data_IF_252387197288
#
_entry.id   IF_252387197288
#
_cell.length_a   1.000
_cell.length_b   1.000
_cell.length_c   1.000
_cell.angle_alpha   90.00
_cell.angle_beta   90.00
_cell.angle_gamma   90.00
#
_symmetry.space_group_name_H-M   'P 1'
#
loop_
_entity.id
_entity.type
_entity.pdbx_description
1 polymer ?
#
# COMPACT_ATOMS: atom_id res chain seq x y z
N UNK A 1 -10.86 6.05 -15.28
CA UNK A 1 -11.54 6.71 -16.25
C UNK A 1 -11.94 8.30 -16.16
N UNK A 2 -11.81 8.71 -15.26
CA UNK A 2 -12.23 10.39 -15.26
C UNK A 2 -10.66 11.30 -15.42
N UNK A 3 -9.85 10.86 -14.97
CA UNK A 3 -8.52 11.22 -16.00
C UNK A 3 -7.65 11.31 -16.69
N UNK A 4 -8.76 10.53 -17.51
CA UNK A 4 -8.03 10.02 -18.89
C UNK A 4 -8.91 11.29 -19.87
N UNK A 5 -10.12 11.58 -19.15
CA UNK A 5 -11.12 12.46 -19.74
C UNK A 5 -10.33 14.18 -20.03
N UNK A 6 -8.88 14.17 -19.20
CA UNK A 6 -8.34 15.46 -18.49
C UNK A 6 -7.05 15.84 -20.06
N UNK A 7 -7.04 14.65 -20.36
CA UNK A 7 -5.85 14.70 -21.42
C UNK A 7 -4.72 14.42 -20.86
N UNK A 8 -4.41 14.02 -19.82
CA UNK A 8 -3.31 13.32 -18.98
C UNK A 8 -2.69 12.23 -19.40
N UNK A 9 -1.83 11.79 -19.98
CA UNK A 9 -1.92 10.28 -21.25
C UNK A 9 -1.01 9.54 -20.26
N UNK A 10 -0.22 9.47 -19.14
CA UNK A 10 -0.24 8.27 -18.26
C UNK A 10 -0.10 8.74 -16.83
N UNK A 11 -0.31 7.85 -15.84
CA UNK A 11 0.04 8.32 -14.31
C UNK A 11 0.75 6.85 -14.15
N UNK A 12 1.77 7.54 -13.12
CA UNK A 12 2.74 6.62 -12.51
C UNK A 12 2.23 6.67 -10.82
N UNK A 13 2.39 4.89 -9.83
CA UNK A 13 2.25 5.50 -8.89
C UNK A 13 3.34 6.04 -7.82
N UNK A 14 2.49 6.98 -6.95
CA UNK A 14 3.14 8.22 -6.06
C UNK A 14 3.31 9.03 -7.17
N UNK A 15 2.80 9.72 -8.16
CA UNK A 15 2.26 10.71 -8.74
C UNK A 15 1.37 11.39 -7.86
N UNK A 16 1.17 12.60 -7.75
CA UNK A 16 0.63 13.51 -6.89
C UNK A 16 -0.54 14.17 -7.88
N UNK A 17 -1.96 14.46 -8.01
CA UNK A 17 -2.74 14.88 -8.66
C UNK A 17 -3.49 15.59 -7.86
N UNK A 18 -3.27 17.07 -7.85
CA UNK A 18 -3.83 18.21 -7.22
C UNK A 18 -5.18 18.74 -8.08
N UNK A 19 -5.91 18.42 -7.06
CA UNK A 19 -7.58 18.94 -7.42
C UNK A 19 -7.67 20.55 -7.36
N UNK A 20 -8.01 21.39 -8.08
CA UNK A 20 -8.29 22.73 -7.55
C UNK A 20 -9.67 23.02 -8.15
N UNK A 21 -10.16 23.53 -6.75
CA UNK A 21 -11.57 24.03 -6.75
C UNK A 21 -11.47 25.75 -7.19
N UNK A 22 -12.67 26.37 -7.92
CA UNK A 22 -13.13 27.45 -7.84
C UNK A 22 -14.57 27.76 -7.64
N UNK A 23 -14.89 28.45 -6.27
CA UNK A 23 -16.35 28.57 -6.48
C UNK A 23 -16.18 30.10 -7.21
N UNK A 24 -16.86 30.11 -8.43
CA UNK A 24 -18.17 31.23 -8.96
C UNK A 24 -19.54 31.47 -8.20
N UNK A 25 -19.57 32.37 -7.86
CA UNK A 25 -20.96 32.90 -7.44
C UNK A 25 -21.58 33.84 -8.61
N UNK A 26 -23.17 34.12 -8.49
CA UNK A 26 -23.75 34.43 -9.28
C UNK A 26 -23.37 35.84 -9.49
N UNK A 27 -22.91 36.67 -8.59
CA UNK A 27 -22.98 38.47 -8.25
C UNK A 27 -21.78 38.45 -9.36
N UNK A 28 -20.94 37.54 -9.61
CA UNK A 28 -19.91 37.66 -10.46
C UNK A 28 -18.53 37.56 -9.94
N UNK A 29 -18.71 36.97 -8.49
CA UNK A 29 -17.85 36.91 -7.43
C UNK A 29 -16.55 35.42 -7.76
N UNK A 30 -15.55 35.53 -7.48
CA UNK A 30 -14.76 33.71 -7.75
C UNK A 30 -14.22 33.93 -6.43
N UNK A 31 -14.02 32.81 -5.98
CA UNK A 31 -12.97 32.14 -4.91
C UNK A 31 -12.41 31.27 -5.68
N UNK A 32 -10.70 31.04 -4.59
CA UNK A 32 -9.71 30.07 -5.05
C UNK A 32 -8.95 30.12 -3.97
N UNK A 33 -8.37 29.10 -3.81
CA UNK A 33 -7.35 28.82 -2.63
C UNK A 33 -6.18 30.24 -3.02
N UNK A 34 -5.65 30.74 -4.07
CA UNK A 34 -5.44 32.12 -4.07
C UNK A 34 -5.93 33.25 -3.29
N UNK A 35 -7.55 33.08 -3.17
CA UNK A 35 -8.29 34.01 -2.95
C UNK A 35 -8.69 34.20 -1.72
N UNK A 36 -8.24 33.36 -0.82
CA UNK A 36 -8.70 32.85 1.00
C UNK A 36 -7.73 33.40 1.63
N UNK A 37 -7.58 33.87 2.55
CA UNK A 37 -6.77 34.41 3.89
C UNK A 37 -5.58 32.94 4.50
N UNK A 38 -4.90 32.95 4.85
CA UNK A 38 -3.75 31.81 5.64
C UNK A 38 -4.55 31.26 6.22
N UNK A 39 -5.39 31.70 7.24
CA UNK A 39 -5.82 31.21 8.44
C UNK A 39 -7.28 29.88 7.34
N UNK A 40 -7.42 29.99 6.38
CA UNK A 40 -8.19 29.40 5.70
C UNK A 40 -8.06 28.00 4.72
N UNK A 41 -6.59 28.34 4.68
CA UNK A 41 -4.95 27.25 4.07
C UNK A 41 -4.60 26.66 5.23
N UNK A 42 -4.50 27.58 6.12
CA UNK A 42 -3.89 26.36 7.78
C UNK A 42 -4.52 25.19 7.97
N UNK A 43 -3.60 24.82 8.67
CA UNK A 43 -4.51 23.34 9.21
C UNK A 43 -5.42 23.24 10.16
N UNK A 44 -6.22 24.16 10.78
CA UNK A 44 -7.24 23.70 11.14
C UNK A 44 -8.31 23.74 10.18
N UNK A 45 -8.76 24.31 9.06
CA UNK A 45 -9.57 25.23 8.41
C UNK A 45 -9.07 23.51 7.37
N UNK A 46 -8.39 23.29 7.07
CA UNK A 46 -8.08 22.78 5.62
C UNK A 46 -9.06 22.91 4.56
N UNK A 47 -8.53 24.25 3.88
CA UNK A 47 -9.29 24.64 2.78
C UNK A 47 -9.99 24.04 1.28
N UNK A 48 -10.88 23.98 1.38
CA UNK A 48 -11.46 23.10 0.45
C UNK A 48 -11.33 23.41 -1.15
N UNK A 49 -10.30 24.30 -1.38
CA UNK A 49 -9.97 24.51 -3.02
C UNK A 49 -8.68 23.95 -3.02
N UNK A 50 -7.48 23.20 -2.48
CA UNK A 50 -6.50 22.29 -3.18
C UNK A 50 -6.63 20.84 -2.17
N UNK A 51 -6.91 19.76 -3.15
CA UNK A 51 -6.92 18.31 -2.67
C UNK A 51 -5.47 17.79 -3.25
N UNK A 52 -4.74 17.54 -3.06
CA UNK A 52 -3.55 16.52 -3.23
C UNK A 52 -3.95 14.93 -3.43
N UNK A 53 -3.90 14.38 -4.37
CA UNK A 53 -4.57 12.82 -4.09
C UNK A 53 -3.20 12.06 -4.69
N UNK A 54 -2.54 11.71 -3.99
CA UNK A 54 -1.67 10.62 -4.23
C UNK A 54 -2.07 9.00 -5.27
N UNK A 55 -1.20 8.90 -6.15
CA UNK A 55 -1.79 7.63 -7.08
C UNK A 55 -1.20 6.73 -6.21
N UNK A 56 -2.16 6.00 -5.76
CA UNK A 56 -1.75 4.41 -5.35
C UNK A 56 -1.42 3.31 -6.47
N UNK A 57 -0.15 2.35 -6.97
CA UNK A 57 -0.09 1.22 -7.42
C UNK A 57 -1.13 0.11 -6.57
N UNK A 58 -2.04 -0.14 -6.49
CA UNK A 58 -2.63 -0.96 -6.33
C UNK A 58 -2.49 -2.14 -7.06
N UNK A 59 -1.87 -3.41 -6.48
CA UNK A 59 -2.30 -4.88 -6.79
C UNK A 59 -3.22 -5.67 -6.24
N UNK A 60 -4.28 -5.97 -6.91
CA UNK A 60 -5.19 -6.83 -6.22
C UNK A 60 -5.35 -8.14 -7.20
N UNK A 61 -5.12 -9.40 -6.09
CA UNK A 61 -4.66 -10.43 -6.57
C UNK A 61 -5.57 -11.24 -7.11
N UNK A 62 -7.38 -10.40 -7.31
CA UNK A 62 -8.17 -11.03 -8.86
C UNK A 62 -7.81 -10.37 -9.71
N UNK A 63 -7.02 -9.59 -9.81
CA UNK A 63 -6.50 -8.77 -11.55
C UNK A 63 -5.47 -9.00 -11.78
N UNK A 64 -4.71 -10.49 -11.00
CA UNK A 64 -3.89 -11.22 -11.87
C UNK A 64 -2.53 -11.39 -12.90
N UNK A 65 -1.75 -10.49 -11.96
CA UNK A 65 -0.55 -10.34 -12.47
C UNK A 65 0.87 -10.79 -11.11
N UNK A 66 1.43 -11.45 -11.12
CA UNK A 66 2.50 -11.63 -10.36
C UNK A 66 3.54 -10.56 -10.77
N UNK A 67 3.93 -9.94 -9.74
CA UNK A 67 4.97 -8.88 -9.36
C UNK A 67 6.33 -9.17 -9.33
N UNK A 68 6.77 -9.77 -10.36
CA UNK A 68 8.31 -10.59 -10.10
C UNK A 68 8.95 -9.45 -9.42
N UNK A 69 10.16 -10.07 -8.47
CA UNK A 69 11.40 -9.60 -7.61
C UNK A 69 11.68 -10.41 -6.43
N UNK A 70 12.20 -9.76 -5.40
CA UNK A 70 12.48 -10.38 -4.12
C UNK A 70 12.03 -9.46 -3.10
N UNK A 71 10.96 -10.38 -2.62
CA UNK A 71 9.52 -10.08 -1.15
C UNK A 71 10.43 -10.40 0.05
N UNK A 72 11.21 -9.53 1.01
CA UNK A 72 11.50 -9.37 2.39
C UNK A 72 10.65 -9.35 3.35
N UNK A 73 10.16 -10.56 3.96
CA UNK A 73 9.04 -9.93 5.04
C UNK A 73 9.80 -9.77 6.14
N UNK A 74 9.62 -8.97 7.47
CA UNK A 74 10.07 -8.55 8.41
C UNK A 74 8.78 -8.62 9.35
N UNK A 75 8.89 -9.47 9.92
CA UNK A 75 7.73 -9.19 11.32
C UNK A 75 8.19 -9.57 12.77
N UNK A 76 7.17 -8.56 13.31
CA UNK A 76 7.64 -8.39 14.97
C UNK A 76 6.41 -8.97 15.62
N UNK A 77 6.90 -9.33 17.40
CA UNK A 77 6.04 -9.75 18.27
C UNK A 77 6.00 -8.74 19.56
N UNK A 78 5.33 -8.20 20.00
CA UNK A 78 5.63 -7.01 20.82
C UNK A 78 5.59 -7.63 22.50
N UNK A 79 5.36 -9.09 22.27
CA UNK A 79 5.66 -9.67 23.59
C UNK A 79 6.67 -10.34 24.03
N UNK A 80 6.86 -11.09 22.69
CA UNK A 80 8.02 -11.85 22.37
C UNK A 80 8.26 -13.08 22.75
N UNK A 81 6.89 -13.40 22.22
CA UNK A 81 6.95 -15.43 22.43
C UNK A 81 6.19 -16.32 20.77
N UNK A 82 6.42 -14.99 19.99
CA UNK A 82 5.88 -15.42 19.05
C UNK A 82 4.41 -15.42 18.46
N UNK A 83 3.87 -15.37 17.17
CA UNK A 83 3.36 -15.46 16.87
C UNK A 83 1.98 -16.13 16.97
N UNK A 84 2.00 -17.14 17.71
CA UNK A 84 1.33 -17.65 18.53
C UNK A 84 0.28 -18.51 17.34
N UNK A 85 0.86 -19.34 16.65
CA UNK A 85 0.03 -19.92 15.18
C UNK A 85 -0.87 -18.86 14.21
N UNK A 86 -0.51 -17.79 14.64
CA UNK A 86 -0.45 -16.64 13.37
C UNK A 86 0.58 -17.14 12.50
N UNK A 87 0.11 -16.95 11.00
CA UNK A 87 1.02 -17.08 9.85
C UNK A 87 0.50 -16.32 8.70
N UNK A 88 1.84 -15.80 8.25
CA UNK A 88 1.65 -15.20 7.01
C UNK A 88 2.04 -15.79 5.48
N UNK A 89 1.12 -16.51 5.16
CA UNK A 89 1.22 -17.53 4.06
C UNK A 89 1.31 -16.47 2.49
N UNK A 90 2.17 -16.89 1.46
CA UNK A 90 2.50 -16.17 0.43
C UNK A 90 1.93 -17.48 -0.89
N UNK A 91 1.55 -17.28 -2.23
CA UNK A 91 1.02 -18.30 -2.97
C UNK A 91 2.06 -17.85 -4.39
N UNK A 92 2.13 -18.61 -4.71
CA UNK A 92 3.42 -18.60 -6.34
C UNK A 92 2.48 -19.61 -6.96
N UNK A 93 1.62 -18.95 -8.43
CA UNK A 93 1.06 -20.22 -9.59
C UNK A 93 0.64 -21.38 -8.65
N UNK A 94 -0.30 -21.65 -7.37
CA UNK A 94 -0.98 -22.32 -6.37
C UNK A 94 -0.14 -22.88 -5.83
N UNK A 95 1.49 -22.83 -5.57
CA UNK A 95 2.20 -23.46 -4.52
C UNK A 95 2.08 -22.48 -3.22
N UNK A 96 2.33 -23.08 -2.24
CA UNK A 96 2.27 -21.93 -1.09
C UNK A 96 2.75 -22.32 0.01
N UNK A 97 3.72 -21.32 0.66
CA UNK A 97 4.65 -21.34 1.67
C UNK A 97 4.22 -20.40 2.75
N UNK A 98 4.29 -20.96 4.12
CA UNK A 98 3.61 -20.52 5.43
C UNK A 98 4.89 -19.65 6.42
N UNK A 99 4.70 -18.97 6.70
CA UNK A 99 6.06 -18.38 7.98
C UNK A 99 5.51 -17.52 9.13
N UNK A 100 6.01 -17.57 10.05
CA UNK A 100 5.27 -16.96 11.72
C UNK A 100 6.92 -16.64 11.68
N UNK A 101 6.59 -15.87 12.91
CA UNK A 101 7.73 -15.57 13.64
C UNK A 101 7.77 -16.49 15.09
N UNK A 102 9.21 -16.77 15.87
CA UNK A 102 9.22 -17.88 16.85
C UNK A 102 9.83 -16.81 17.57
N UNK A 103 9.31 -15.81 18.26
CA UNK A 103 10.19 -14.55 19.31
C UNK A 103 9.73 -13.44 18.90
N UNK A 104 10.57 -12.71 19.02
CA UNK A 104 10.76 -11.04 19.24
C UNK A 104 10.23 -10.37 17.99
N UNK A 105 11.40 -11.12 16.80
CA UNK A 105 11.11 -10.53 15.46
C UNK A 105 11.61 -11.84 14.61
N UNK A 106 11.23 -11.75 13.51
CA UNK A 106 11.77 -13.05 12.48
C UNK A 106 12.04 -12.29 10.98
N UNK A 107 12.81 -12.30 10.09
CA UNK A 107 12.83 -12.27 8.95
C UNK A 107 13.22 -13.21 8.07
N UNK A 108 12.25 -12.94 6.83
CA UNK A 108 12.69 -14.31 5.35
C UNK A 108 12.13 -13.72 4.13
N UNK A 109 13.12 -14.07 3.10
CA UNK A 109 12.69 -13.38 1.59
C UNK A 109 12.57 -14.55 0.34
N UNK A 110 11.86 -14.43 -0.01
CA UNK A 110 11.89 -15.23 -1.52
C UNK A 110 11.91 -14.35 -2.88
N UNK A 111 11.77 -15.22 -4.11
CA UNK A 111 11.57 -14.40 -5.20
C UNK A 111 10.76 -15.25 -5.72
N UNK A 112 10.09 -14.45 -6.85
CA UNK A 112 8.88 -14.49 -7.50
C UNK A 112 9.65 -13.83 -8.64
N UNK A 113 9.45 -15.16 -9.09
CA UNK A 113 10.08 -15.60 -10.91
C UNK A 113 9.21 -14.42 -11.94
N UNK A 114 10.12 -13.78 -13.33
CA UNK A 114 9.19 -13.16 -14.18
C UNK A 114 8.55 -14.18 -15.00
N UNK A 115 8.68 -15.54 -14.71
CA UNK A 115 7.50 -16.30 -15.64
C UNK A 115 6.30 -16.91 -14.58
N UNK A 116 6.19 -16.08 -13.13
CA UNK A 116 4.96 -16.63 -12.39
C UNK A 116 3.77 -15.79 -12.74
N UNK A 117 2.72 -16.51 -12.97
CA UNK A 117 1.32 -15.31 -13.38
C UNK A 117 0.49 -15.47 -12.31
N UNK A 118 0.41 -15.73 -11.34
CA UNK A 118 -0.31 -15.40 -9.85
C UNK A 118 0.55 -15.22 -9.01
N UNK A 119 0.63 -14.48 -7.86
CA UNK A 119 1.12 -13.99 -6.74
C UNK A 119 0.16 -13.58 -5.62
N UNK A 120 0.22 -14.10 -4.30
CA UNK A 120 -0.77 -13.03 -3.02
C UNK A 120 -0.15 -13.64 -2.13
N UNK A 121 -0.58 -12.59 -1.05
CA UNK A 121 -0.39 -13.07 0.24
C UNK A 121 -1.76 -12.87 1.23
N UNK A 122 -1.72 -14.21 2.06
CA UNK A 122 -2.82 -13.95 3.30
C UNK A 122 -2.31 -14.12 4.21
N UNK A 123 -3.20 -14.06 5.66
CA UNK A 123 -2.82 -13.66 7.05
C UNK A 123 -4.08 -14.76 7.51
N UNK A 124 -3.39 -15.51 8.41
CA UNK A 124 -4.22 -16.39 9.43
C UNK A 124 -3.63 -16.33 10.71
N UNK A 125 -4.97 -15.83 11.53
CA UNK A 125 -5.29 -15.38 12.52
C UNK A 125 -4.32 -16.78 13.79
N UNK A 126 -4.02 -16.15 14.38
CA UNK A 126 -3.30 -17.33 15.69
C UNK A 126 -3.98 -16.80 17.20
N UNK A 127 -3.24 -16.95 18.50
CA UNK A 127 -3.94 -16.35 19.52
C UNK A 127 -2.74 -15.12 19.59
N UNK A 128 -3.92 -13.82 20.20
CA UNK A 128 -2.61 -12.71 20.03
C UNK A 128 -2.26 -11.73 19.02
N UNK A 129 -2.77 -12.02 18.19
CA UNK A 129 -3.04 -10.77 17.09
C UNK A 129 -2.48 -10.29 17.02
N UNK A 130 -3.23 -8.99 18.37
CA UNK A 130 -2.87 -7.88 18.96
C UNK A 130 -1.53 -7.73 18.99
N UNK A 131 -0.39 -8.31 18.68
CA UNK A 131 0.81 -8.31 19.09
C UNK A 131 1.79 -8.19 18.04
N UNK A 132 1.04 -8.88 16.78
CA UNK A 132 2.21 -8.87 15.48
C UNK A 132 1.95 -7.60 14.72
N UNK A 133 2.88 -7.22 14.36
CA UNK A 133 3.06 -6.33 13.07
C UNK A 133 4.11 -6.71 12.24
N UNK A 134 3.88 -6.95 11.03
CA UNK A 134 4.70 -7.02 9.81
C UNK A 134 5.08 -6.31 8.45
N UNK A 135 6.13 -6.10 7.81
CA UNK A 135 6.11 -5.15 6.32
C UNK A 135 6.61 -6.51 5.46
N UNK A 136 6.37 -6.19 4.57
CA UNK A 136 6.63 -6.79 3.11
C UNK A 136 7.61 -5.68 2.24
N UNK A 137 9.28 -6.02 1.72
CA UNK A 137 9.67 -5.15 1.08
C UNK A 137 9.81 -5.81 -0.03
N UNK A 138 9.23 -4.98 -1.02
CA UNK A 138 9.91 -5.96 -2.83
C UNK A 138 10.77 -5.42 -3.37
N UNK A 139 11.73 -5.85 -3.85
CA UNK A 139 12.81 -5.12 -4.70
C UNK A 139 12.86 -6.24 -6.00
N UNK A 140 12.80 -4.87 -7.02
CA UNK A 140 12.98 -5.49 -8.80
C UNK A 140 13.90 -6.89 -8.85
N UNK A 141 13.97 -7.38 -9.59
CA UNK A 141 15.10 -8.52 -9.96
C UNK A 141 16.65 -8.24 -10.12
N UNK A 142 16.60 -6.84 -10.49
CA UNK A 142 17.84 -6.11 -11.09
C UNK A 142 18.27 -4.94 -9.88
N UNK A 143 17.45 -5.23 -8.99
CA UNK A 143 18.03 -3.98 -7.69
C UNK A 143 17.71 -2.61 -8.04
N UNK A 144 17.01 -2.62 -9.19
CA UNK A 144 16.93 -1.06 -9.12
C UNK A 144 15.37 -0.08 -9.11
N UNK A 145 14.91 -1.21 -8.22
CA UNK A 145 13.94 -0.19 -7.60
C UNK A 145 13.46 -1.15 -5.98
N UNK A 146 13.08 -0.48 -5.44
CA UNK A 146 12.63 -0.77 -3.97
C UNK A 146 11.43 -0.49 -3.37
N UNK A 147 9.99 -1.00 -3.01
CA UNK A 147 9.17 -0.32 -1.74
C UNK A 147 8.70 -1.32 -1.25
N UNK A 148 8.35 -0.76 -0.04
CA UNK A 148 7.33 -1.30 1.02
C UNK A 148 5.76 -1.82 0.14
N UNK A 149 5.49 -2.98 -0.08
CA UNK A 149 4.84 -3.51 -0.62
C UNK A 149 3.56 -3.62 0.00
N UNK A 150 3.32 -4.19 1.21
CA UNK A 150 2.75 -4.02 2.40
C UNK A 150 3.50 -4.00 3.52
N UNK A 151 2.17 -3.72 4.15
CA UNK A 151 2.39 -3.45 6.02
C UNK A 151 1.19 -3.05 6.78
N UNK A 152 0.94 -4.33 7.47
CA UNK A 152 0.03 -3.95 8.94
C UNK A 152 0.54 -4.41 10.15
N UNK A 153 -0.32 -3.58 10.76
CA UNK A 153 -0.59 -3.20 11.98
C UNK A 153 -0.88 -4.19 13.30
N UNK A 154 -0.93 -3.99 14.35
CA UNK A 154 -1.55 -4.62 15.41
C UNK A 154 -2.65 -5.45 15.13
N UNK A 155 -3.13 -6.48 15.27
CA UNK A 155 -4.27 -7.09 14.74
C UNK A 155 -4.20 -7.14 13.59
N UNK A 156 -3.79 -7.60 12.57
CA UNK A 156 -3.97 -7.84 11.36
C UNK A 156 -5.19 -8.31 10.95
N UNK A 157 -5.69 -8.05 10.02
CA UNK A 157 -6.61 -8.94 9.27
C UNK A 157 -6.93 -9.88 8.47
N UNK A 158 -7.67 -11.09 8.71
CA UNK A 158 -7.44 -12.86 8.43
C UNK A 158 -7.92 -12.37 6.96
N UNK A 159 -7.42 -12.81 6.46
CA UNK A 159 -7.22 -13.62 4.96
C UNK A 159 -6.78 -12.18 4.07
N UNK A 160 -6.93 -12.13 2.84
CA UNK A 160 -6.55 -11.63 1.67
C UNK A 160 -5.81 -10.67 1.99
N UNK A 161 -4.24 -9.52 1.66
CA UNK A 161 -3.43 -8.66 1.65
C UNK A 161 -3.34 -7.95 0.29
N UNK A 162 -3.78 -7.02 0.26
CA UNK A 162 -3.46 -6.19 -0.93
C UNK A 162 -2.38 -5.77 -0.86
N UNK A 163 -1.24 -5.94 -2.03
CA UNK A 163 0.07 -5.66 -2.08
C UNK A 163 -0.29 -3.63 -2.79
N UNK A 164 0.65 -3.43 -2.66
CA UNK A 164 0.90 -1.36 -3.16
C UNK A 164 2.74 -1.61 -3.57
N UNK A 165 2.74 -1.91 -5.05
CA UNK A 165 3.86 -2.17 -5.74
C UNK A 165 3.89 -1.55 -6.71
N UNK A 166 4.37 -0.19 -7.10
CA UNK A 166 4.23 0.99 -8.42
C UNK A 166 5.73 1.07 -8.77
N UNK A 167 5.39 0.31 -10.49
CA UNK A 167 6.45 -0.14 -11.32
C UNK A 167 6.20 0.98 -12.41
#
# INVERSE_FOLDING_TARGET
>A
QALGALGVGSFKGNDVVTVRFQLNLTDGNSYSRSSVTGSMTGSYFRSPFLYPIVIGCRFDANNSGAVSGIYTITGQDSWGDGWNGATLKWTIDGVSTSWTVDGTDGTTSFTVPASASTFGFEFTSGDWDSEITYQVNWTDLDGSGSQTALSDGTSPAVGFKAMNICR
#
